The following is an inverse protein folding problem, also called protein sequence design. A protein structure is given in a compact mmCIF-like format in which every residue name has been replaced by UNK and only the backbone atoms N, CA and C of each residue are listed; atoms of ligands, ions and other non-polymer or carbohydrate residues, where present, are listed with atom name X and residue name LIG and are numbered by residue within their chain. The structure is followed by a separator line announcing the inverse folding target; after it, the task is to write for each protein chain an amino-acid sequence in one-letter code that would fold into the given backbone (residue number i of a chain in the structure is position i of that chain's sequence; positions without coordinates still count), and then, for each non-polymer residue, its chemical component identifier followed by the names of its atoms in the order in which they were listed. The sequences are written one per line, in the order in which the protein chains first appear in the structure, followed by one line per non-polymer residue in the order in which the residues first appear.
data_IF_999348852281
#
_entry.id   IF_999348852281
#
_cell.length_a   1.000
_cell.length_b   1.000
_cell.length_c   1.000
_cell.angle_alpha   90.00
_cell.angle_beta   90.00
_cell.angle_gamma   90.00
#
_symmetry.space_group_name_H-M   'P 1'
#
loop_
_entity.id
_entity.type
_entity.pdbx_description
1 polymer ?
#
# COMPACT_ATOMS: atom_id res chain seq x y z
N UNK A 1 -6.95 -6.08 -3.79
CA UNK A 1 -6.01 -4.72 -4.18
C UNK A 1 -6.48 -4.06 -2.75
N UNK A 2 -5.88 -3.56 -2.81
CA UNK A 2 -5.76 -2.67 -0.75
C UNK A 2 -5.64 -0.68 -1.27
N UNK A 3 -6.65 -0.16 -0.10
CA UNK A 3 -6.23 0.90 0.07
C UNK A 3 -5.96 1.70 1.71
N UNK A 4 -5.07 2.11 1.45
CA UNK A 4 -4.73 3.10 3.27
C UNK A 4 -5.53 3.83 2.49
N UNK A 5 -6.50 4.65 4.11
CA UNK A 5 -7.15 6.05 3.97
C UNK A 5 -7.20 6.46 5.20
N UNK A 6 -7.12 7.88 5.28
CA UNK A 6 -6.82 8.84 6.46
C UNK A 6 -8.21 9.00 7.44
N UNK A 7 -7.94 8.65 8.67
CA UNK A 7 -9.02 9.13 9.10
C UNK A 7 -9.22 11.01 9.62
N UNK A 8 -9.91 11.83 9.55
CA UNK A 8 -9.41 13.15 9.69
C UNK A 8 -10.72 13.40 10.31
N UNK A 9 -10.18 14.40 11.40
CA UNK A 9 -11.83 15.79 11.89
C UNK A 9 -12.75 16.31 10.69
N UNK A 10 -13.61 15.93 10.66
CA UNK A 10 -14.64 16.40 9.81
C UNK A 10 -14.55 18.13 9.26
N UNK A 11 -14.50 18.82 10.45
CA UNK A 11 -14.83 20.22 10.47
C UNK A 11 -13.38 20.80 9.83
N UNK A 12 -12.40 20.30 11.06
CA UNK A 12 -10.76 20.87 10.27
C UNK A 12 -9.46 20.15 9.56
N UNK A 13 -10.43 18.91 8.95
CA UNK A 13 -9.43 18.27 8.31
C UNK A 13 -8.17 17.44 9.09
N UNK A 14 -8.21 17.93 10.27
CA UNK A 14 -6.79 17.56 11.14
C UNK A 14 -6.89 15.65 11.51
N UNK A 15 -6.02 14.94 11.12
CA UNK A 15 -5.46 13.31 11.34
C UNK A 15 -5.93 13.41 12.66
N UNK A 16 -6.80 12.15 12.81
CA UNK A 16 -7.72 11.42 13.88
C UNK A 16 -7.20 9.94 14.25
N UNK A 17 -6.32 9.63 15.06
CA UNK A 17 -5.52 8.38 16.10
C UNK A 17 -6.81 7.69 16.19
N UNK A 18 -8.03 7.30 15.82
CA UNK A 18 -9.48 6.16 15.96
C UNK A 18 -9.31 5.54 15.23
N UNK A 19 -8.31 5.29 14.39
CA UNK A 19 -8.95 3.36 13.48
C UNK A 19 -9.42 2.45 14.55
N UNK A 20 -8.40 2.49 15.82
CA UNK A 20 -8.70 1.32 16.31
C UNK A 20 -10.15 1.28 17.10
N UNK A 21 -10.63 2.85 17.42
CA UNK A 21 -12.11 2.43 17.83
C UNK A 21 -12.70 2.13 16.33
N UNK A 22 -12.73 2.47 15.18
CA UNK A 22 -13.67 2.60 14.11
C UNK A 22 -13.47 0.68 13.47
N UNK A 23 -12.40 0.10 14.06
CA UNK A 23 -12.39 -1.80 13.67
C UNK A 23 -12.99 -2.01 15.20
N UNK A 24 -13.14 -1.52 16.11
CA UNK A 24 -13.76 -2.27 17.41
C UNK A 24 -15.26 -2.22 17.21
N UNK A 25 -16.03 -1.27 16.12
CA UNK A 25 -17.42 -1.70 15.12
C UNK A 25 -17.60 -2.49 14.67
N UNK A 26 -16.59 -3.66 14.21
CA UNK A 26 -16.78 -4.94 13.58
C UNK A 26 -17.64 -6.05 14.30
N UNK A 27 -18.83 -5.98 13.99
CA UNK A 27 -19.19 -7.19 14.54
C UNK A 27 -18.36 -8.45 14.66
N UNK A 28 -18.30 -9.10 15.77
CA UNK A 28 -17.89 -10.18 16.08
C UNK A 28 -18.80 -11.17 15.05
N UNK A 29 -19.61 -11.08 14.34
CA UNK A 29 -20.36 -12.09 13.48
C UNK A 29 -20.48 -12.70 12.53
N UNK A 30 -19.12 -11.78 11.54
CA UNK A 30 -18.71 -11.57 10.36
C UNK A 30 -17.35 -11.96 9.74
N UNK A 31 -16.90 -13.58 10.72
CA UNK A 31 -16.00 -14.34 10.05
C UNK A 31 -14.20 -14.12 9.80
N UNK A 32 -13.84 -15.04 9.36
CA UNK A 32 -12.28 -14.83 9.41
C UNK A 32 -11.85 -14.10 8.27
N UNK A 33 -12.58 -12.79 7.73
CA UNK A 33 -12.32 -11.89 6.61
C UNK A 33 -12.99 -10.49 6.63
N UNK A 34 -12.07 -9.78 7.45
CA UNK A 34 -12.20 -8.55 8.11
C UNK A 34 -12.47 -7.38 7.07
N UNK A 35 -13.67 -6.41 6.94
CA UNK A 35 -13.77 -5.85 5.83
C UNK A 35 -12.76 -4.50 6.19
N UNK A 36 -11.91 -4.00 7.23
CA UNK A 36 -10.70 -2.92 7.23
C UNK A 36 -9.90 -3.67 8.59
N UNK A 37 -8.46 -3.40 8.30
CA UNK A 37 -7.55 -3.99 8.72
C UNK A 37 -6.37 -2.59 9.22
N UNK A 38 -6.05 -3.02 10.48
CA UNK A 38 -5.08 -2.19 11.35
C UNK A 38 -3.59 -1.75 10.48
N UNK A 39 -3.55 -0.26 10.69
CA UNK A 39 -2.38 -0.19 10.20
C UNK A 39 -1.08 0.37 11.09
N UNK A 40 -0.39 0.82 10.65
CA UNK A 40 0.94 1.09 11.08
C UNK A 40 0.63 2.58 12.33
N UNK A 41 -0.21 3.54 11.81
CA UNK A 41 -0.81 4.45 12.30
C UNK A 41 -1.75 4.50 12.60
N UNK A 42 -2.19 5.27 14.18
CA UNK A 42 -3.87 5.25 14.01
C UNK A 42 -4.69 5.56 13.44
N UNK A 43 -3.75 7.03 12.64
CA UNK A 43 -5.00 7.69 11.59
C UNK A 43 -5.28 7.15 10.40
N UNK A 44 -4.95 5.94 10.36
CA UNK A 44 -5.05 5.22 9.04
C UNK A 44 -6.08 3.97 9.10
N UNK A 45 -6.93 3.51 7.89
CA UNK A 45 -7.52 2.57 7.77
C UNK A 45 -7.34 1.65 6.54
N UNK A 46 -7.06 0.32 6.61
CA UNK A 46 -6.93 -0.51 5.39
C UNK A 46 -7.97 -0.96 4.82
N UNK A 47 -8.27 -0.73 3.63
CA UNK A 47 -9.20 -1.32 3.06
C UNK A 47 -8.95 -2.80 2.05
N UNK A 48 -9.03 -3.71 2.41
CA UNK A 48 -9.08 -4.87 1.35
C UNK A 48 -10.26 -5.41 0.42
N UNK A 49 -10.21 -5.36 -1.40
CA UNK A 49 -10.75 -5.85 -2.40
C UNK A 49 -10.39 -7.69 -1.85
N UNK A 50 -11.37 -8.65 -1.81
CA UNK A 50 -12.11 -9.63 -2.71
C UNK A 50 -11.09 -10.37 -3.50
N UNK A 51 -10.22 -11.15 -4.21
CA UNK A 51 -9.40 -11.60 -5.23
C UNK A 51 -11.08 -11.43 -6.83
N UNK A 52 -10.96 -10.90 -7.46
CA UNK A 52 -11.39 -10.87 -8.90
C UNK A 52 -11.13 -11.37 -10.19
N UNK A 53 -11.94 -11.36 -10.90
CA UNK A 53 -11.81 -11.43 -12.23
C UNK A 53 -12.14 -10.40 -13.23
N UNK A 54 -12.72 -9.97 -12.60
CA UNK A 54 -13.70 -8.34 -13.63
C UNK A 54 -13.10 -6.91 -13.02
N UNK A 55 -13.18 -5.99 -13.60
CA UNK A 55 -13.02 -4.70 -13.17
C UNK A 55 -14.38 -4.07 -12.74
N UNK A 56 -15.24 -4.46 -13.61
CA UNK A 56 -16.67 -3.98 -12.59
C UNK A 56 -17.01 -4.83 -11.40
N UNK A 57 -16.45 -5.54 -11.33
CA UNK A 57 -17.05 -6.41 -9.78
C UNK A 57 -15.89 -5.68 -9.07
N UNK A 58 -14.76 -5.59 -9.31
CA UNK A 58 -13.24 -4.62 -8.28
C UNK A 58 -14.14 -3.64 -8.27
N UNK A 59 -14.38 -2.35 -9.52
CA UNK A 59 -14.93 -1.20 -9.45
C UNK A 59 -16.02 -1.21 -8.22
N UNK A 60 -17.36 -2.31 -8.14
CA UNK A 60 -18.51 -1.90 -7.11
C UNK A 60 -17.61 -2.63 -6.03
N UNK A 61 -16.82 -3.05 -5.76
CA UNK A 61 -16.18 -3.67 -4.11
C UNK A 61 -15.74 -2.67 -3.46
N UNK A 62 -14.64 -1.65 -4.62
CA UNK A 62 -13.89 -0.16 -3.67
C UNK A 62 -14.46 0.24 -3.53
N UNK A 63 -15.74 0.67 -4.31
CA UNK A 63 -16.95 1.76 -3.73
C UNK A 63 -17.20 1.28 -2.74
N UNK A 64 -17.89 0.15 -2.26
CA UNK A 64 -18.22 -0.72 -1.25
C UNK A 64 -17.46 -0.39 0.06
N UNK A 65 -16.23 -1.23 0.08
CA UNK A 65 -15.05 -1.00 1.14
C UNK A 65 -15.31 0.51 1.64
N UNK A 66 -14.73 1.95 0.55
CA UNK A 66 -15.02 3.14 0.65
C UNK A 66 -16.12 3.47 1.65
N UNK A 67 -17.57 3.40 1.38
CA UNK A 67 -18.29 3.57 1.59
C UNK A 67 -18.67 2.66 3.13
N UNK A 68 -18.11 1.40 3.44
CA UNK A 68 -18.23 1.15 4.95
C UNK A 68 -17.45 1.46 5.88
N UNK A 69 -15.64 2.40 5.06
CA UNK A 69 -15.07 3.11 5.76
C UNK A 69 -15.31 4.49 6.45
N UNK A 70 -16.28 4.67 5.31
CA UNK A 70 -16.97 5.70 5.62
C UNK A 70 -17.96 6.25 6.84
N UNK A 71 -18.82 5.29 6.77
CA UNK A 71 -19.75 5.28 7.67
C UNK A 71 -18.87 4.60 9.03
N UNK A 72 -18.53 3.72 9.23
CA UNK A 72 -18.12 3.34 10.55
C UNK A 72 -17.29 4.33 10.87
N UNK A 73 -16.00 5.39 10.42
CA UNK A 73 -15.42 6.39 10.73
C UNK A 73 -16.41 7.67 11.38
N UNK A 74 -17.62 8.01 10.25
CA UNK A 74 -18.89 8.93 10.97
C UNK A 74 -19.22 8.31 12.25
N UNK A 75 -19.48 7.10 12.58
CA UNK A 75 -19.85 6.61 14.18
C UNK A 75 -18.97 6.79 14.92
N UNK A 76 -18.21 7.63 14.78
CA UNK A 76 -16.81 7.73 16.05
C UNK A 76 -16.74 9.27 15.79
N UNK A 77 -17.66 9.48 15.15
CA UNK A 77 -17.16 11.36 14.78
C UNK A 77 -15.71 11.32 13.61
N UNK A 78 -15.52 10.99 13.21
CA UNK A 78 -14.42 11.16 12.27
C UNK A 78 -14.68 11.00 10.78
N UNK A 79 -14.20 11.55 9.75
CA UNK A 79 -14.55 11.67 8.14
C UNK A 79 -13.00 10.65 7.67
N UNK A 80 -13.50 10.14 6.46
CA UNK A 80 -12.52 9.27 5.82
C UNK A 80 -11.81 10.52 4.67
N UNK A 81 -10.85 10.35 4.42
CA UNK A 81 -10.05 11.19 3.61
C UNK A 81 -9.12 10.08 2.46
N UNK A 82 -9.40 9.83 1.16
CA UNK A 82 -8.36 9.22 0.54
C UNK A 82 -7.30 10.10 0.08
N UNK A 83 -6.08 10.47 0.48
CA UNK A 83 -5.33 11.31 0.90
C UNK A 83 -3.69 10.65 1.02
N UNK A 84 -2.76 10.73 0.00
CA UNK A 84 -0.88 9.63 0.49
C UNK A 84 -0.27 10.13 0.91
N UNK A 85 -0.56 11.90 1.63
CA UNK A 85 0.02 12.19 2.59
C UNK A 85 -1.33 13.47 3.52
N UNK A 86 -0.85 13.80 4.65
CA UNK A 86 -1.52 14.44 5.37
C UNK A 86 -1.49 16.24 4.92
N UNK A 87 -2.35 17.37 4.25
CA UNK A 87 -2.07 18.37 3.79
C UNK A 87 -1.86 19.53 5.10
N UNK A 88 -2.15 19.03 6.42
CA UNK A 88 -2.34 19.66 7.55
C UNK A 88 -0.80 18.75 8.11
N UNK A 89 -0.29 19.66 9.39
CA UNK A 89 0.81 18.69 10.29
C UNK A 89 -0.09 17.91 10.97
N UNK A 90 0.93 16.98 11.51
CA UNK A 90 0.50 16.11 11.78
C UNK A 90 1.63 15.33 13.24
N UNK A 91 1.79 14.96 14.02
CA UNK A 91 2.36 14.27 14.74
C UNK A 91 1.82 13.13 14.83
N UNK A 92 2.13 11.83 13.82
CA UNK A 92 1.73 10.52 13.86
C UNK A 92 1.40 9.77 14.93
N UNK A 93 0.56 9.08 15.41
CA UNK A 93 0.57 8.14 16.58
C UNK A 93 0.18 6.62 16.36
N UNK A 94 1.62 6.22 16.50
CA UNK A 94 2.20 4.84 16.35
C UNK A 94 0.93 3.78 16.89
N UNK A 95 0.81 2.59 16.10
CA UNK A 95 -0.21 1.47 16.53
C UNK A 95 0.74 0.89 17.71
N UNK A 96 -0.53 0.34 18.51
CA UNK A 96 0.14 -0.22 19.68
C UNK A 96 0.74 -2.10 19.22
N UNK A 97 1.95 -2.21 19.49
CA UNK A 97 2.30 -3.52 19.22
C UNK A 97 3.34 -3.93 19.06
N UNK A 98 4.56 -4.93 19.27
CA UNK A 98 5.61 -5.29 19.83
C UNK A 98 6.66 -4.98 18.50
N UNK A 99 6.09 -5.35 17.51
CA UNK A 99 7.04 -4.86 15.97
C UNK A 99 6.40 -3.50 15.90
N UNK A 100 5.66 -2.69 15.99
CA UNK A 100 5.61 -1.30 15.60
C UNK A 100 6.57 -0.23 16.23
N UNK A 101 6.61 -1.22 18.25
CA UNK A 101 7.94 -0.43 18.57
C UNK A 101 8.97 -0.83 18.12
N UNK A 102 9.30 -1.57 17.93
CA UNK A 102 10.71 -1.78 17.52
C UNK A 102 10.72 -1.36 16.14
N UNK A 103 10.11 -1.16 15.32
CA UNK A 103 10.19 -0.47 14.00
C UNK A 103 10.60 1.20 14.34
N UNK A 104 10.10 1.87 15.64
CA UNK A 104 10.27 2.71 15.78
C UNK A 104 11.38 3.22 16.53
N UNK A 105 12.06 2.04 17.34
CA UNK A 105 13.24 2.37 17.67
C UNK A 105 14.42 2.42 16.91
N UNK A 106 14.22 1.21 15.94
CA UNK A 106 15.36 1.01 14.90
C UNK A 106 15.41 1.90 14.17
N UNK A 107 14.34 2.50 13.71
CA UNK A 107 14.43 3.81 12.46
C UNK A 107 14.21 5.00 12.80
N UNK A 108 13.89 5.20 14.23
CA UNK A 108 13.43 6.40 14.47
C UNK A 108 12.29 7.81 13.93
N UNK A 109 12.90 8.91 13.74
CA UNK A 109 12.44 9.51 12.65
C UNK A 109 11.59 9.50 11.29
N UNK A 110 12.27 8.43 10.67
CA UNK A 110 11.86 8.03 9.26
C UNK A 110 11.00 6.93 9.99
N UNK A 111 10.90 5.95 10.77
CA UNK A 111 9.49 5.64 11.51
C UNK A 111 8.12 6.68 12.35
N UNK A 112 8.35 7.43 12.95
CA UNK A 112 7.77 8.59 13.23
C UNK A 112 6.46 9.52 12.03
N UNK A 113 7.54 9.76 11.49
CA UNK A 113 6.91 10.52 10.25
C UNK A 113 6.36 9.42 9.30
N UNK A 114 5.98 8.42 9.70
CA UNK A 114 5.76 7.43 8.60
C UNK A 114 3.86 7.38 8.78
N UNK A 115 3.16 8.80 8.13
CA UNK A 115 1.71 8.51 7.83
C UNK A 115 1.75 8.71 6.48
N UNK A 116 1.65 8.04 5.81
CA UNK A 116 1.25 8.23 4.16
C UNK A 116 0.65 6.38 3.97
N UNK A 117 -0.49 7.29 2.52
CA UNK A 117 -1.53 6.32 2.03
C UNK A 117 -1.38 5.32 0.95
N UNK A 118 -1.18 4.66 0.88
CA UNK A 118 -0.60 3.58 -0.48
C UNK A 118 -2.08 2.85 -1.18
N UNK A 119 -2.05 3.06 -2.28
CA UNK A 119 -2.73 1.60 -3.08
C UNK A 119 -1.83 0.36 -3.43
N UNK A 120 -2.12 -0.67 -2.50
CA UNK A 120 -1.33 -1.97 -3.54
C UNK A 120 -2.60 -2.95 -4.38
N UNK A 121 -2.02 -3.20 -5.30
CA UNK A 121 -2.21 -3.82 -6.77
C UNK A 121 -1.82 -5.21 -6.46
N UNK A 122 -2.51 -6.39 -6.43
CA UNK A 122 -2.04 -7.89 -6.20
C UNK A 122 -2.55 -8.47 -7.20
N UNK A 123 -1.73 -9.16 -7.90
CA UNK A 123 -2.05 -10.12 -9.28
C UNK A 123 -1.87 -11.17 -9.24
N UNK A 124 -2.20 -12.34 -9.37
CA UNK A 124 -2.13 -13.40 -8.97
C UNK A 124 -1.14 -13.93 -10.40
N UNK A 125 -0.15 -14.84 -10.07
CA UNK A 125 0.66 -15.62 -11.10
C UNK A 125 0.64 -17.32 -10.76
N UNK A 126 1.35 -18.04 -11.32
CA UNK A 126 1.35 -19.08 -11.43
C UNK A 126 2.68 -19.98 -10.60
N UNK A 127 3.63 -19.37 -10.08
CA UNK A 127 4.96 -19.38 -9.56
C UNK A 127 5.71 -18.34 -9.58
N UNK A 128 6.90 -18.56 -8.90
CA UNK A 128 7.67 -17.77 -8.47
C UNK A 128 9.00 -17.74 -9.57
N UNK A 129 8.86 -18.71 -10.53
CA UNK A 129 9.45 -18.10 -12.05
C UNK A 129 8.73 -17.07 -12.44
N UNK A 130 7.57 -17.31 -13.07
CA UNK A 130 6.67 -16.49 -13.25
C UNK A 130 6.75 -14.85 -12.70
N UNK A 131 6.18 -14.79 -11.45
CA UNK A 131 6.05 -14.04 -10.70
C UNK A 131 7.69 -12.64 -10.86
N UNK A 132 8.76 -13.45 -10.68
CA UNK A 132 10.32 -12.77 -11.08
C UNK A 132 10.15 -12.31 -12.00
N UNK A 133 9.82 -13.08 -13.42
CA UNK A 133 10.11 -12.69 -14.76
C UNK A 133 9.06 -11.36 -15.14
N UNK A 134 7.81 -11.09 -14.54
CA UNK A 134 6.99 -10.54 -14.40
C UNK A 134 7.93 -8.88 -13.57
N UNK A 135 7.92 -9.30 -12.58
CA UNK A 135 8.65 -8.36 -11.85
C UNK A 135 10.07 -7.46 -12.54
N UNK A 136 10.80 -8.41 -12.88
CA UNK A 136 11.73 -8.00 -14.22
C UNK A 136 11.50 -6.69 -15.13
N UNK A 137 10.40 -7.85 -15.68
CA UNK A 137 9.74 -6.47 -16.76
C UNK A 137 9.39 -5.33 -16.55
N UNK A 138 8.53 -5.65 -15.52
CA UNK A 138 7.36 -4.49 -15.56
C UNK A 138 8.09 -3.13 -14.38
N UNK A 139 9.16 -3.43 -14.06
CA UNK A 139 10.24 -2.28 -13.70
C UNK A 139 10.11 -0.61 -14.48
N UNK A 140 10.46 -0.71 -15.93
CA UNK A 140 10.07 0.78 -15.93
C UNK A 140 8.38 1.12 -16.12
N UNK A 141 7.54 0.55 -16.15
CA UNK A 141 6.01 0.83 -15.70
C UNK A 141 5.92 1.26 -14.65
N UNK A 142 6.81 1.17 -13.55
CA UNK A 142 5.87 1.78 -12.09
C UNK A 142 6.02 2.91 -12.07
N UNK A 143 7.29 4.06 -12.22
CA UNK A 143 7.29 5.19 -12.78
C UNK A 143 5.55 6.11 -13.29
N UNK A 144 5.67 5.36 -13.79
CA UNK A 144 4.28 5.86 -14.87
C UNK A 144 3.02 5.54 -14.30
N UNK A 145 2.87 4.41 -13.35
CA UNK A 145 1.82 4.16 -12.45
C UNK A 145 1.75 5.39 -11.69
N UNK A 146 2.84 5.50 -10.81
CA UNK A 146 3.29 6.73 -9.85
C UNK A 146 2.40 8.00 -10.15
N UNK A 147 3.26 8.26 -11.11
CA UNK A 147 2.90 9.64 -11.64
C UNK A 147 1.24 9.58 -12.21
N UNK A 148 0.68 8.32 -12.41
CA UNK A 148 -1.13 8.34 -12.68
C UNK A 148 -1.93 8.48 -11.39
N UNK A 149 -1.23 7.94 -10.67
CA UNK A 149 -1.72 7.89 -9.15
C UNK A 149 -1.47 9.09 -8.31
N UNK A 150 0.05 10.25 -8.24
CA UNK A 150 -0.23 11.14 -7.51
C UNK A 150 -1.03 11.63 -7.06
N UNK A 151 -1.10 11.60 -5.09
CA UNK A 151 -2.63 12.04 -4.62
C UNK A 151 -1.85 13.00 -3.50
N UNK A 152 -0.19 13.28 -2.94
CA UNK A 152 0.44 13.84 -1.90
C UNK A 152 1.14 14.93 -2.52
N UNK A 153 0.84 16.18 -2.80
CA UNK A 153 1.18 17.41 -2.99
C UNK A 153 2.06 18.13 -1.86
N UNK A 154 1.29 18.11 -0.57
CA UNK A 154 1.83 18.90 0.66
C UNK A 154 2.41 17.46 1.69
N UNK A 155 3.13 18.09 2.84
CA UNK A 155 3.71 17.82 3.50
C UNK A 155 3.66 18.84 4.97
N UNK A 156 2.79 18.15 5.77
CA UNK A 156 3.50 19.05 7.01
C UNK A 156 2.42 20.58 7.10
N UNK A 157 2.09 20.77 6.50
CA UNK A 157 1.26 22.05 6.02
C UNK A 157 1.62 22.75 5.20
N UNK A 158 2.99 22.23 4.02
CA UNK A 158 3.51 22.94 2.98
C UNK A 158 3.43 22.08 2.18
N UNK A 159 3.17 22.88 0.58
CA UNK A 159 3.84 22.80 -0.39
C UNK A 159 4.98 21.73 -0.79
N UNK A 160 5.07 20.69 -1.17
CA UNK A 160 6.18 20.34 -1.29
C UNK A 160 6.97 20.37 -2.55
N UNK A 161 6.69 20.95 -3.30
CA UNK A 161 6.85 21.00 -4.80
C UNK A 161 6.84 19.47 -5.06
N UNK A 162 6.32 18.63 -5.11
CA UNK A 162 6.12 17.08 -5.67
C UNK A 162 4.68 16.74 -5.89
N UNK A 163 4.37 15.96 -6.93
CA UNK A 163 2.76 15.81 -7.02
C UNK A 163 2.99 14.23 -6.47
N UNK A 164 3.77 13.58 -5.91
CA UNK A 164 3.86 12.78 -5.49
C UNK A 164 4.65 12.97 -4.17
N UNK A 165 4.76 13.20 -2.78
CA UNK A 165 5.79 13.61 -1.63
C UNK A 165 5.55 12.34 -1.20
N UNK A 166 4.33 11.50 -0.86
CA UNK A 166 4.40 10.33 -0.19
C UNK A 166 5.40 9.28 -0.68
N UNK A 167 5.96 9.15 -2.11
CA UNK A 167 7.31 8.54 -2.81
C UNK A 167 8.12 8.89 -2.28
N UNK A 168 9.00 10.04 -1.52
CA UNK A 168 10.04 11.29 -1.21
C UNK A 168 10.16 10.31 0.40
N UNK A 169 8.84 10.34 1.02
CA UNK A 169 8.81 10.00 2.27
C UNK A 169 9.05 8.23 2.32
N UNK A 170 8.65 7.67 1.55
CA UNK A 170 8.70 6.12 1.85
C UNK A 170 9.74 5.68 1.37
N UNK A 171 10.73 6.57 0.68
CA UNK A 171 12.21 6.04 -0.19
C UNK A 171 13.31 6.07 0.55
N UNK A 172 12.76 6.57 2.23
CA UNK A 172 13.82 6.79 3.52
C UNK A 172 13.74 5.37 3.61
N UNK A 173 12.48 4.50 3.83
CA UNK A 173 12.58 2.98 4.35
C UNK A 173 14.02 2.14 3.24
N UNK A 174 14.76 1.34 4.45
CA UNK A 174 15.59 0.81 3.54
C UNK A 174 15.59 -0.14 2.55
N UNK A 175 15.00 -0.53 1.76
CA UNK A 175 14.45 -1.32 0.94
C UNK A 175 13.36 -0.85 -0.27
N UNK A 176 13.24 0.50 0.15
CA UNK A 176 11.95 1.19 -0.60
C UNK A 176 12.65 1.46 -2.04
N UNK A 177 11.53 1.35 -3.14
CA UNK A 177 12.12 1.98 -3.91
C UNK A 177 12.20 0.71 -5.29
N UNK A 178 12.78 1.17 -6.25
CA UNK A 178 12.93 0.20 -7.19
C UNK A 178 14.32 -0.93 -6.57
N UNK A 179 13.72 -2.22 -7.97
CA UNK A 179 14.90 -3.19 -7.89
C UNK A 179 15.64 -3.42 -9.26
N UNK A 180 16.50 -3.89 -8.87
CA UNK A 180 17.30 -4.60 -10.20
C UNK A 180 16.69 -5.71 -11.31
N UNK A 181 16.94 -6.27 -12.46
CA UNK A 181 16.84 -7.14 -12.84
C UNK A 181 17.05 -8.68 -11.66
N UNK A 182 16.37 -9.87 -11.38
CA UNK A 182 16.88 -10.94 -10.48
C UNK A 182 17.45 -11.53 -11.55
N UNK A 183 16.42 -12.37 -12.83
CA UNK A 183 16.88 -13.17 -13.72
C UNK A 183 16.05 -14.44 -13.20
N UNK A 184 15.97 -14.24 -12.04
CA UNK A 184 15.05 -15.80 -11.25
C UNK A 184 14.83 -15.75 -10.02
N UNK A 185 13.64 -16.24 -9.56
CA UNK A 185 13.46 -17.03 -8.37
C UNK A 185 14.46 -16.68 -7.20
N UNK A 186 15.67 -17.93 -7.41
CA UNK A 186 16.80 -18.14 -6.57
C UNK A 186 17.55 -16.93 -6.32
N UNK A 187 17.85 -15.98 -7.09
CA UNK A 187 18.41 -14.82 -6.71
C UNK A 187 17.28 -13.83 -6.19
N UNK A 188 16.54 -13.95 -6.95
CA UNK A 188 15.23 -12.95 -5.65
C UNK A 188 15.11 -13.29 -4.37
N UNK A 189 15.14 -14.37 -3.52
CA UNK A 189 14.94 -14.83 -2.59
C UNK A 189 16.80 -14.86 -1.61
N UNK A 190 17.37 -15.29 -2.63
CA UNK A 190 18.81 -15.12 -2.46
C UNK A 190 19.06 -13.21 -1.99
N UNK A 191 18.35 -12.38 -2.84
CA UNK A 191 18.57 -11.03 -2.54
C UNK A 191 17.40 -10.80 -0.75
N UNK A 192 16.64 -11.00 -0.84
CA UNK A 192 15.63 -10.92 0.67
C UNK A 192 16.25 -11.45 1.85
N UNK A 193 16.96 -12.80 1.49
CA UNK A 193 17.81 -13.52 2.30
C UNK A 193 19.12 -12.73 2.72
N UNK A 194 19.87 -11.95 2.12
CA UNK A 194 20.53 -10.98 1.97
C UNK A 194 20.78 -9.64 2.91
N UNK A 195 19.23 -9.25 2.61
CA UNK A 195 18.65 -8.17 3.44
C UNK A 195 18.49 -8.25 5.08
N UNK A 196 18.17 -9.31 5.20
CA UNK A 196 17.71 -9.99 6.51
C UNK A 196 18.62 -10.48 7.46
N UNK A 197 19.55 -10.62 6.97
CA UNK A 197 20.86 -11.56 7.18
C UNK A 197 21.83 -10.05 7.86
N UNK A 198 21.72 -8.97 7.06
CA UNK A 198 22.66 -7.78 7.32
C UNK A 198 21.80 -6.78 7.97
N UNK A 199 20.62 -7.43 8.49
CA UNK A 199 19.27 -6.63 9.14
C UNK A 199 19.26 -5.35 8.82
N UNK A 200 18.98 -5.13 7.72
CA UNK A 200 18.66 -4.32 6.48
C UNK A 200 17.43 -4.16 7.01
N UNK A 201 16.60 -5.09 7.03
CA UNK A 201 15.29 -5.75 7.62
C UNK A 201 14.89 -6.31 8.81
N UNK A 202 14.20 -5.81 9.69
CA UNK A 202 13.71 -6.02 10.91
C UNK A 202 13.05 -7.59 10.86
N UNK A 203 12.16 -7.94 9.58
CA UNK A 203 11.35 -9.01 9.31
C UNK A 203 11.10 -8.74 7.60
N UNK A 204 10.54 -10.28 6.90
CA UNK A 204 9.80 -9.62 5.93
C UNK A 204 8.70 -9.02 5.07
N UNK A 205 8.25 -8.21 5.85
CA UNK A 205 6.94 -7.47 6.72
C UNK A 205 7.83 -6.14 5.83
N UNK A 206 9.09 -5.64 5.83
CA UNK A 206 9.78 -4.61 5.48
C UNK A 206 10.41 -4.83 4.08
N UNK A 207 9.99 -5.35 3.33
CA UNK A 207 10.19 -5.97 1.99
C UNK A 207 9.82 -5.13 0.97
N UNK A 208 9.79 -3.37 1.03
CA UNK A 208 9.45 -2.55 0.62
C UNK A 208 9.83 -2.28 -0.79
N UNK A 209 10.02 -2.88 -1.80
CA UNK A 209 10.00 -2.38 -3.14
C UNK A 209 8.86 -2.08 -3.83
N UNK A 210 9.25 -1.54 -4.87
CA UNK A 210 8.15 -0.55 -5.67
C UNK A 210 6.91 -1.75 -6.30
N UNK A 211 7.53 -3.46 -6.66
CA UNK A 211 6.83 -4.66 -6.63
C UNK A 211 7.66 -5.51 -6.06
N UNK A 212 6.69 -6.11 -5.88
CA UNK A 212 7.49 -7.56 -5.07
C UNK A 212 7.02 -8.91 -5.02
N UNK A 213 7.52 -9.94 -4.87
CA UNK A 213 6.14 -11.35 -4.45
C UNK A 213 5.46 -11.18 -2.97
N UNK A 214 4.09 -11.16 -3.06
CA UNK A 214 3.99 -11.24 -2.07
C UNK A 214 4.14 -12.43 -1.19
N UNK A 215 4.21 -11.64 -0.06
CA UNK A 215 4.57 -12.57 1.56
C UNK A 215 3.41 -13.74 1.67
N UNK A 216 2.26 -13.15 0.95
CA UNK A 216 0.99 -13.80 2.08
C UNK A 216 0.34 -14.49 0.51
N UNK A 217 0.20 -14.11 -0.26
CA UNK A 217 -0.57 -14.43 -1.41
C UNK A 217 0.46 -14.73 -2.84
N UNK A 218 -0.19 -15.96 -3.71
CA UNK A 218 0.72 -16.53 -4.85
C UNK A 218 0.24 -15.24 -5.69
N UNK A 219 1.16 -13.67 -5.68
CA UNK A 219 0.73 -13.10 -6.65
C UNK A 219 2.19 -11.92 -6.90
N UNK A 220 2.29 -10.77 -8.04
CA UNK A 220 2.83 -10.11 -7.83
C UNK A 220 2.42 -8.66 -7.06
N UNK A 221 2.42 -8.29 -6.45
CA UNK A 221 2.26 -7.06 -5.35
C UNK A 221 2.72 -5.77 -5.77
N UNK A 222 2.06 -4.81 -6.34
CA UNK A 222 2.55 -3.64 -6.64
C UNK A 222 2.41 -2.32 -5.71
N UNK A 223 3.08 -1.63 -5.37
CA UNK A 223 3.19 -0.94 -4.24
C UNK A 223 3.39 0.56 -4.37
N UNK A 224 3.90 0.64 -5.50
CA UNK A 224 4.73 2.53 -5.74
C UNK A 224 3.07 3.16 -5.73
N UNK A 225 2.14 3.19 -5.78
CA UNK A 225 1.16 3.94 -6.10
C UNK A 225 0.86 4.76 -4.67
N UNK A 226 0.40 6.28 -4.98
CA UNK A 226 -0.42 6.57 -4.07
C UNK A 226 -1.94 6.26 -4.13
N UNK A 227 -2.35 6.38 -3.20
CA UNK A 227 -4.16 6.38 -2.40
C UNK A 227 -4.88 7.11 -3.62
N UNK A 228 -5.43 6.74 -4.88
CA UNK A 228 -5.86 7.75 -5.43
C UNK A 228 -7.42 8.74 -4.97
N UNK A 229 -7.44 9.44 -5.21
CA UNK A 229 -8.83 10.35 -4.71
C UNK A 229 -10.09 9.95 -5.39
N UNK A 230 -10.13 9.63 -6.08
CA UNK A 230 -11.30 8.93 -7.09
C UNK A 230 -11.21 7.35 -7.21
N UNK A 231 -12.27 6.64 -6.53
CA UNK A 231 -12.52 5.37 -6.83
C UNK A 231 -12.12 4.98 -8.22
N UNK A 232 -12.71 5.79 -9.49
CA UNK A 232 -12.63 4.97 -10.63
C UNK A 232 -11.03 5.13 -10.84
N UNK A 233 -9.95 6.12 -10.47
CA UNK A 233 -8.74 6.27 -10.54
C UNK A 233 -7.46 4.90 -10.09
N UNK A 234 -8.48 4.38 -8.75
CA UNK A 234 -7.91 3.44 -8.37
C UNK A 234 -8.04 1.85 -9.48
N UNK A 235 -9.04 1.75 -9.68
CA UNK A 235 -9.99 1.03 -10.52
C UNK A 235 -8.67 1.12 -12.03
N UNK A 236 -9.06 2.29 -12.51
CA UNK A 236 -7.55 2.45 -13.88
C UNK A 236 -6.23 1.87 -13.14
N UNK A 237 -5.97 2.16 -12.17
CA UNK A 237 -4.11 1.83 -11.94
C UNK A 237 -4.77 0.18 -11.28
N UNK A 238 -5.59 -0.29 -11.10
CA UNK A 238 -5.48 -1.87 -11.15
C UNK A 238 -5.69 -2.59 -12.47
N UNK A 239 -6.25 -1.67 -13.56
CA UNK A 239 -6.27 -2.14 -14.28
C UNK A 239 -5.39 -2.29 -15.53
N UNK A 240 -4.67 -1.38 -15.37
CA UNK A 240 -3.42 -1.09 -15.72
C UNK A 240 -1.80 -1.67 -15.10
N UNK A 241 -2.30 -2.35 -14.21
CA UNK A 241 -0.87 -3.30 -12.97
C UNK A 241 -1.54 -4.62 -13.78
N UNK A 242 -2.40 -4.77 -13.81
CA UNK A 242 -2.97 -5.93 -14.25
C UNK A 242 -2.72 -6.59 -15.93
N UNK A 243 -2.86 -5.66 -16.57
CA UNK A 243 -2.77 -5.29 -17.98
C UNK A 243 -0.77 -5.51 -18.15
N UNK A 244 -0.55 -5.23 -17.19
CA UNK A 244 1.37 -4.73 -17.47
C UNK A 244 1.91 -6.71 -17.15
N UNK A 245 1.00 -6.84 -15.70
CA UNK A 245 1.47 -8.08 -15.37
C UNK A 245 0.81 -9.58 -16.43
N UNK A 246 0.09 -9.04 -16.35
CA UNK A 246 -0.81 -10.42 -17.84
C UNK A 246 -0.26 -10.48 -18.98
N UNK A 247 0.97 -9.53 -19.13
CA UNK A 247 1.39 -9.13 -20.19
C UNK A 247 3.06 -9.70 -20.30
N UNK A 248 4.01 -9.53 -19.22
CA UNK A 248 4.94 -9.76 -19.07
C UNK A 248 5.10 -11.28 -18.66
N UNK A 249 3.81 -12.10 -18.14
CA UNK A 249 3.95 -13.37 -17.90
C UNK A 249 3.21 -14.11 -19.30
N UNK A 250 2.24 -13.59 -20.31
CA UNK A 250 2.53 -14.15 -21.58
C UNK A 250 4.36 -13.88 -22.39
N UNK A 251 4.57 -12.97 -21.91
CA UNK A 251 5.86 -12.83 -22.80
C UNK A 251 7.03 -13.52 -22.45
N UNK A 252 6.88 -14.11 -20.96
CA UNK A 252 7.95 -15.13 -20.37
C UNK A 252 7.27 -16.50 -20.84
N UNK A 253 6.30 -16.70 -20.57
CA UNK A 253 5.49 -17.96 -21.20
C UNK A 253 5.99 -18.57 -22.43
N UNK A 254 5.88 -17.33 -23.23
CA UNK A 254 6.36 -17.21 -25.05
C UNK A 254 8.11 -17.01 -25.15
N UNK A 255 8.86 -17.27 -23.84
CA UNK A 255 10.54 -17.26 -23.89
C UNK A 255 10.89 -15.94 -24.32
N UNK A 256 9.95 -15.00 -24.44
CA UNK A 256 10.56 -13.36 -25.08
C UNK A 256 10.76 -12.51 -23.33
#
# INVERSE_FOLDING_TARGET
MEEELLLVDPDSGEPRAVAGTVLALEDLARGDDPELEKELQREQLETATRPTKDMTDLAAEVRRRRATAVERAGAVGAAVAALATSPLPVDPSLSAGRRYRRVAEEFGLTAQEQLTCGCHVHVSVESDEEGVAVLDRIRPWLAPLLALSANSPFWQGHDSGYSSYRSQVWGRWPSAGPVEVFGGPERYHAHVRQLLDTRTLLDKGMIYFDARLSRNYPTVEIRVSDVCLDPDDTVLVAALARGLVDTAARDWRGGR
#
